data_IF_638881827863
#
_entry.id   IF_638881827863
#
_cell.length_a   1.000
_cell.length_b   1.000
_cell.length_c   1.000
_cell.angle_alpha   90.00
_cell.angle_beta   90.00
_cell.angle_gamma   90.00
#
_symmetry.space_group_name_H-M   'P 1'
#
loop_
_entity.id
_entity.type
_entity.pdbx_description
1 polymer ?
#
# COMPACT_ATOMS: atom_id res chain seq x y z
N UNK A 1 11.82 22.69 -17.35
CA UNK A 1 11.25 21.12 -17.04
C UNK A 1 11.05 20.74 -18.53
N UNK A 2 11.60 19.69 -18.84
CA UNK A 2 11.51 18.72 -19.58
C UNK A 2 9.84 18.78 -20.50
N UNK A 3 9.23 18.02 -21.13
CA UNK A 3 7.72 17.90 -21.29
C UNK A 3 8.02 16.37 -20.91
N UNK A 4 8.65 15.34 -21.07
CA UNK A 4 8.93 14.02 -20.08
C UNK A 4 8.89 14.19 -18.48
N UNK A 5 9.41 15.04 -18.02
CA UNK A 5 9.36 14.88 -16.45
C UNK A 5 8.21 15.65 -16.03
N UNK A 6 7.64 16.24 -16.41
CA UNK A 6 6.10 16.62 -16.62
C UNK A 6 4.79 15.38 -16.74
N UNK A 7 5.42 14.51 -17.36
CA UNK A 7 4.53 13.07 -17.34
C UNK A 7 4.83 12.39 -16.41
N UNK A 8 5.81 12.20 -16.27
CA UNK A 8 6.57 11.05 -14.95
C UNK A 8 5.76 11.80 -13.86
N UNK A 9 6.22 13.00 -13.74
CA UNK A 9 5.58 13.52 -12.00
C UNK A 9 3.96 13.30 -12.13
N UNK A 10 3.30 13.62 -13.09
CA UNK A 10 1.58 13.17 -13.44
C UNK A 10 1.54 12.35 -13.34
N UNK A 11 2.24 10.87 -13.98
CA UNK A 11 1.87 9.49 -13.73
C UNK A 11 2.47 8.90 -12.30
N UNK A 12 3.13 9.65 -11.43
CA UNK A 12 3.68 9.18 -10.41
C UNK A 12 2.42 9.64 -9.24
N UNK A 13 2.11 10.99 -9.17
CA UNK A 13 1.12 11.06 -8.52
C UNK A 13 -0.24 10.53 -9.02
N UNK A 14 -0.86 9.74 -10.37
CA UNK A 14 -1.75 9.35 -10.57
C UNK A 14 -1.40 8.09 -9.98
N UNK A 15 -0.49 7.32 -10.38
CA UNK A 15 -0.15 6.15 -9.38
C UNK A 15 -0.10 5.81 -8.17
N UNK A 16 0.28 7.42 -7.45
CA UNK A 16 -0.33 7.44 -6.20
C UNK A 16 -1.63 7.77 -5.51
N UNK A 17 -2.23 8.21 -6.43
CA UNK A 17 -3.81 8.08 -5.94
C UNK A 17 -4.31 6.94 -6.51
N UNK A 18 -4.08 6.28 -7.62
CA UNK A 18 -4.45 4.53 -7.76
C UNK A 18 -4.72 3.65 -6.51
N UNK A 19 -3.17 3.58 -6.05
CA UNK A 19 -2.65 3.11 -4.95
C UNK A 19 -3.26 3.24 -3.70
N UNK A 20 -3.35 4.52 -3.48
CA UNK A 20 -4.49 4.86 -1.71
C UNK A 20 -5.52 4.89 -1.92
N UNK A 21 -5.88 4.76 -3.07
CA UNK A 21 -7.69 4.72 -3.45
C UNK A 21 -8.34 2.72 -3.63
N UNK A 22 -7.55 2.12 -3.92
CA UNK A 22 -7.56 1.35 -4.12
C UNK A 22 -6.85 0.12 -2.67
N UNK A 23 -5.84 0.78 -2.29
CA UNK A 23 -5.58 0.95 -1.18
C UNK A 23 -6.17 0.42 -0.02
N UNK A 24 -6.66 1.59 -0.05
CA UNK A 24 -8.03 2.06 1.35
C UNK A 24 -9.13 1.24 1.10
N UNK A 25 -9.64 0.72 -0.05
CA UNK A 25 -10.28 -0.15 -0.10
C UNK A 25 -10.42 -1.72 0.70
N UNK A 26 -8.93 -2.11 0.52
CA UNK A 26 -8.39 -2.92 1.08
C UNK A 26 -8.45 -2.78 2.49
N UNK A 27 -8.41 -1.89 3.09
CA UNK A 27 -7.31 -1.57 4.46
C UNK A 27 -9.25 -1.39 5.12
N UNK A 28 -9.98 -0.78 4.50
CA UNK A 28 -11.36 -0.48 5.14
C UNK A 28 -11.63 -1.71 5.33
N UNK A 29 -11.91 -2.38 4.00
CA UNK A 29 -12.25 -4.13 4.12
C UNK A 29 -11.98 -5.10 5.48
N UNK A 30 -10.34 -4.65 5.80
CA UNK A 30 -9.82 -5.64 7.03
C UNK A 30 -10.17 -4.68 8.50
N UNK A 31 -10.75 -3.42 8.32
CA UNK A 31 -11.01 -2.77 9.36
C UNK A 31 -12.70 -3.68 10.02
N UNK A 32 -13.49 -3.55 8.66
CA UNK A 32 -14.75 -4.10 8.51
C UNK A 32 -15.21 -5.06 9.18
N UNK A 33 -14.09 -6.15 8.65
CA UNK A 33 -14.21 -7.48 8.93
C UNK A 33 -14.09 -8.11 10.41
N UNK A 34 -15.49 -8.53 10.85
CA UNK A 34 -15.48 -9.02 12.40
C UNK A 34 -16.41 -10.06 12.09
N UNK A 35 -16.07 -11.44 13.65
CA UNK A 35 -17.08 -12.31 13.73
C UNK A 35 -18.78 -11.51 13.91
N UNK A 36 -19.49 -12.49 13.67
CA UNK A 36 -18.99 -14.13 13.13
C UNK A 36 -19.00 -13.60 10.87
N UNK A 37 -18.89 -14.24 10.90
CA UNK A 37 -18.21 -14.50 9.33
C UNK A 37 -19.92 -14.94 8.67
N UNK A 38 -19.58 -13.96 7.36
CA UNK A 38 -21.39 -13.99 6.72
C UNK A 38 -21.01 -13.62 5.54
N UNK A 39 -21.60 -14.07 4.18
CA UNK A 39 -21.47 -13.45 2.91
C UNK A 39 -21.23 -12.31 2.87
N UNK A 40 -21.85 -11.37 3.29
CA UNK A 40 -21.06 -10.42 3.38
C UNK A 40 -19.63 -10.46 3.62
N UNK A 41 -18.82 -10.58 4.67
CA UNK A 41 -17.59 -10.62 4.85
C UNK A 41 -16.78 -12.02 3.58
N UNK A 42 -17.82 -12.88 2.54
CA UNK A 42 -16.65 -13.05 1.65
C UNK A 42 -16.62 -12.39 0.33
N UNK A 43 -17.86 -11.38 0.22
CA UNK A 43 -17.66 -10.43 -0.84
C UNK A 43 -16.56 -9.59 -0.48
N UNK A 44 -16.61 -8.75 0.28
CA UNK A 44 -15.53 -7.54 1.01
C UNK A 44 -14.14 -8.62 0.79
N UNK A 45 -13.99 -9.32 1.49
CA UNK A 45 -12.70 -10.39 1.30
C UNK A 45 -12.04 -10.39 -0.09
N UNK A 46 -12.93 -10.47 -0.84
CA UNK A 46 -13.40 -10.90 -2.81
C UNK A 46 -13.32 -9.09 -3.33
N UNK A 47 -13.49 -8.45 -3.14
CA UNK A 47 -13.39 -7.14 -3.10
C UNK A 47 -12.22 -6.48 -3.18
N UNK A 48 -11.88 -6.82 -1.67
CA UNK A 48 -10.43 -6.66 -1.11
C UNK A 48 -9.39 -7.19 -1.98
N UNK A 49 -9.27 -8.39 -2.22
CA UNK A 49 -8.74 -9.08 -3.75
C UNK A 49 -8.33 -8.27 -4.18
N UNK A 50 -9.43 -7.92 -5.18
CA UNK A 50 -9.69 -7.16 -6.83
C UNK A 50 -8.44 -5.99 -6.59
N UNK A 51 -8.69 -5.36 -5.28
CA UNK A 51 -8.97 -3.92 -4.94
C UNK A 51 -7.18 -3.80 -4.86
N UNK A 52 -6.67 -5.06 -4.07
CA UNK A 52 -4.95 -5.02 -3.42
C UNK A 52 -4.66 -5.28 -5.13
N UNK A 53 -4.70 -5.91 -6.18
CA UNK A 53 -4.27 -6.08 -7.90
C UNK A 53 -4.21 -4.75 -8.29
N UNK A 54 -5.45 -3.78 -8.07
CA UNK A 54 -5.44 -2.25 -8.38
C UNK A 54 -4.20 -1.65 -7.65
N UNK A 55 -4.15 -1.59 -6.44
CA UNK A 55 -3.08 -1.11 -5.79
C UNK A 55 -1.74 -1.39 -5.88
N UNK A 56 -1.79 -2.47 -6.11
CA UNK A 56 0.03 -2.96 -6.57
C UNK A 56 0.38 -2.45 -7.77
N UNK A 57 -0.77 -2.16 -8.85
CA UNK A 57 -0.26 -2.09 -10.30
C UNK A 57 -0.09 -0.41 -10.20
N UNK A 58 -0.69 0.16 -9.29
CA UNK A 58 -0.55 1.72 -8.73
C UNK A 58 0.60 1.99 -8.18
N UNK A 59 1.39 1.13 -6.93
CA UNK A 59 2.72 1.03 -6.29
C UNK A 59 3.73 0.87 -7.62
N UNK A 60 3.64 -0.14 -8.57
CA UNK A 60 4.37 -0.01 -9.44
C UNK A 60 5.19 0.83 -10.36
N UNK A 61 3.93 1.86 -10.56
CA UNK A 61 3.70 2.98 -11.45
C UNK A 61 4.68 4.36 -10.17
N UNK A 62 4.26 4.12 -8.91
CA UNK A 62 5.00 5.57 -8.70
C UNK A 62 6.32 4.83 -8.17
N UNK A 63 6.76 3.47 -7.93
CA UNK A 63 7.98 2.82 -8.26
C UNK A 63 8.70 3.68 -9.37
N UNK A 64 8.38 3.03 -10.57
CA UNK A 64 9.16 3.45 -11.79
C UNK A 64 8.86 4.88 -11.98
N UNK A 65 8.60 5.52 -11.68
CA UNK A 65 8.14 7.04 -12.15
C UNK A 65 8.81 7.49 -11.36
N UNK A 66 9.28 7.35 -9.99
CA UNK A 66 10.09 7.71 -9.00
C UNK A 66 11.71 7.58 -9.46
N UNK A 67 12.01 6.47 -10.34
CA UNK A 67 12.90 6.07 -10.05
C UNK A 67 13.28 6.62 -11.26
N UNK A 68 12.64 7.37 -12.51
CA UNK A 68 13.45 7.75 -13.78
C UNK A 68 13.13 9.20 -13.12
N UNK A 69 12.09 9.68 -12.36
CA UNK A 69 12.39 11.25 -11.82
C UNK A 69 14.06 11.64 -11.03
N UNK A 70 14.13 10.08 -10.25
CA UNK A 70 15.69 10.96 -9.55
C UNK A 70 16.84 10.88 -10.74
N UNK A 71 16.52 10.13 -11.76
CA UNK A 71 17.79 9.99 -12.98
C UNK A 71 17.48 11.38 -13.59
N UNK A 72 16.45 11.61 -14.29
CA UNK A 72 16.05 13.28 -14.73
C UNK A 72 16.77 14.09 -13.65
N UNK A 73 16.24 14.11 -12.44
CA UNK A 73 16.66 15.30 -12.12
C UNK A 73 18.32 15.10 -11.15
N UNK A 74 18.90 14.13 -11.88
CA UNK A 74 20.12 14.12 -11.14
C UNK A 74 20.28 13.82 -9.63
N UNK A 75 19.05 13.11 -9.02
CA UNK A 75 18.80 13.54 -6.90
C UNK A 75 19.64 12.43 -6.78
N UNK A 76 20.53 11.06 -7.19
CA UNK A 76 21.12 10.29 -6.72
C UNK A 76 22.06 10.00 -5.44
N UNK A 77 22.25 11.99 -5.67
CA UNK A 77 23.22 12.89 -4.84
C UNK A 77 22.78 12.78 -3.76
N UNK A 78 21.36 12.90 -3.62
CA UNK A 78 20.71 13.61 -2.16
C UNK A 78 20.25 12.18 -0.91
N UNK A 79 20.80 13.22 -0.12
CA UNK A 79 20.09 12.22 0.60
C UNK A 79 18.89 11.83 1.32
N UNK A 80 17.96 12.73 0.93
CA UNK A 80 16.68 12.82 1.12
C UNK A 80 15.86 11.61 0.35
N UNK A 81 16.89 11.16 -0.57
CA UNK A 81 16.16 10.19 -2.19
C UNK A 81 16.24 8.86 -0.87
N UNK A 82 17.45 8.71 -0.89
CA UNK A 82 18.24 7.21 0.07
C UNK A 82 17.38 6.94 1.42
N UNK A 83 17.10 8.55 2.34
CA UNK A 83 16.03 7.84 3.24
C UNK A 83 14.55 7.50 2.83
N UNK A 84 14.18 8.36 1.70
CA UNK A 84 12.83 8.07 1.32
C UNK A 84 12.87 6.60 0.72
N UNK A 85 13.86 6.39 -0.32
CA UNK A 85 13.80 4.66 -0.40
C UNK A 85 14.14 3.09 0.87
N UNK A 86 14.60 3.68 2.05
CA UNK A 86 15.07 3.06 2.96
C UNK A 86 13.63 3.02 3.58
N UNK A 87 13.02 4.23 4.15
CA UNK A 87 11.72 4.20 4.48
C UNK A 87 10.15 3.57 3.82
N UNK A 88 10.50 4.06 2.49
CA UNK A 88 9.37 3.18 1.71
C UNK A 88 9.77 1.35 1.22
N UNK A 89 11.00 0.88 1.80
CA UNK A 89 11.30 -0.56 1.74
C UNK A 89 10.81 -0.81 3.59
N UNK A 90 11.22 -0.15 4.03
CA UNK A 90 11.17 -0.72 5.59
C UNK A 90 9.35 -0.70 5.60
N UNK A 91 8.71 0.36 5.59
CA UNK A 91 7.49 -0.15 5.14
C UNK A 91 6.57 -0.46 4.25
N UNK A 92 6.86 -0.88 3.13
CA UNK A 92 6.49 -2.35 2.47
C UNK A 92 7.12 -3.67 3.31
N UNK A 93 8.02 -3.57 3.85
CA UNK A 93 8.28 -5.08 4.70
C UNK A 93 7.01 -5.23 5.82
N UNK A 94 7.05 -4.44 6.70
CA UNK A 94 6.37 -4.23 7.69
C UNK A 94 5.20 -4.49 7.26
N UNK A 95 4.28 -3.64 6.47
CA UNK A 95 3.17 -4.03 6.09
C UNK A 95 2.94 -5.52 5.02
N UNK A 96 4.03 -6.38 4.86
CA UNK A 96 4.14 -7.40 4.20
C UNK A 96 4.29 -8.28 5.00
N UNK A 97 4.87 -8.24 5.97
CA UNK A 97 4.80 -8.83 7.69
C UNK A 97 3.44 -8.41 8.05
N UNK A 98 2.95 -8.00 8.17
CA UNK A 98 1.68 -7.31 9.51
C UNK A 98 0.23 -7.87 8.78
N UNK A 99 0.40 -7.94 7.48
CA UNK A 99 -0.81 -7.82 6.82
C UNK A 99 -1.19 -9.79 6.30
N UNK A 100 0.21 -10.73 6.83
CA UNK A 100 0.08 -12.11 6.28
C UNK A 100 -1.42 -12.64 6.51
N UNK A 101 -2.02 -12.36 8.38
CA UNK A 101 -2.88 -13.42 7.98
C UNK A 101 -4.33 -12.71 7.49
N UNK A 102 -3.65 -11.35 6.91
CA UNK A 102 -5.42 -11.48 6.19
C UNK A 102 -5.03 -11.74 4.85
N UNK A 103 -4.09 -12.13 4.04
CA UNK A 103 -3.62 -12.89 3.01
C UNK A 103 -4.55 -13.81 3.21
N UNK A 104 -3.88 -14.80 4.38
CA UNK A 104 -4.21 -15.89 4.62
C UNK A 104 -5.71 -15.83 4.94
N UNK A 105 -6.49 -14.95 5.23
CA UNK A 105 -7.89 -14.94 5.34
C UNK A 105 -8.58 -14.72 3.91
N UNK A 106 -7.95 -14.24 3.12
CA UNK A 106 -8.66 -13.74 1.42
C UNK A 106 -8.32 -15.36 0.82
N UNK A 107 -7.44 -16.17 1.25
CA UNK A 107 -6.85 -17.66 0.63
C UNK A 107 -8.46 -18.35 0.70
N UNK A 108 -8.65 -18.45 2.23
CA UNK A 108 -9.89 -18.89 3.35
C UNK A 108 -11.31 -18.39 2.76
N UNK A 109 -11.23 -17.58 1.90
CA UNK A 109 -12.41 -17.37 1.63
C UNK A 109 -13.90 -18.19 0.91
N UNK A 110 -12.99 -18.95 0.89
CA UNK A 110 -14.12 -20.21 0.20
C UNK A 110 -13.71 -21.48 1.29
N UNK A 111 -13.28 -21.19 2.18
CA UNK A 111 -13.17 -22.89 3.36
C UNK A 111 -14.45 -22.28 4.33
N UNK A 112 -14.72 -23.27 5.04
CA UNK A 112 -15.78 -23.48 6.38
C UNK A 112 -15.62 -21.98 7.37
N UNK A 113 -16.70 -21.72 7.52
CA UNK A 113 -17.14 -20.26 8.73
C UNK A 113 -16.00 -20.07 9.45
N UNK A 114 -15.89 -21.20 10.23
CA UNK A 114 -15.17 -21.54 11.48
C UNK A 114 -13.67 -21.54 11.07
N UNK A 115 -13.06 -21.94 10.09
CA UNK A 115 -11.86 -21.51 9.49
C UNK A 115 -11.47 -20.16 9.12
N UNK A 116 -12.01 -19.40 8.32
CA UNK A 116 -12.23 -17.93 8.08
C UNK A 116 -12.38 -17.45 9.16
N UNK A 117 -13.35 -17.49 10.19
CA UNK A 117 -13.44 -16.95 11.60
C UNK A 117 -11.97 -16.98 12.27
N UNK A 118 -10.90 -18.21 12.17
CA UNK A 118 -10.10 -18.33 12.60
C UNK A 118 -8.81 -17.65 11.99
N UNK A 119 -8.75 -17.15 11.12
CA UNK A 119 -7.86 -16.48 10.45
C UNK A 119 -8.32 -15.14 10.15
N UNK A 120 -9.45 -14.75 10.24
CA UNK A 120 -9.62 -13.23 10.77
C UNK A 120 -9.37 -12.49 12.00
N UNK A 121 -9.96 -13.79 13.04
CA UNK A 121 -9.01 -13.20 14.56
C UNK A 121 -7.55 -12.79 14.64
N UNK A 122 -6.73 -13.56 13.70
CA UNK A 122 -5.23 -13.51 13.84
C UNK A 122 -5.30 -11.99 12.94
N UNK A 123 -5.77 -11.30 12.79
CA UNK A 123 -5.61 -10.12 11.85
C UNK A 123 -5.17 -8.68 12.69
N UNK A 124 -4.17 -8.15 12.33
CA UNK A 124 -3.88 -6.82 13.57
C UNK A 124 -4.37 -5.34 12.17
N UNK A 125 -5.52 -5.02 11.94
CA UNK A 125 -5.81 -3.87 10.93
C UNK A 125 -5.49 -2.54 11.31
N UNK A 126 -5.66 -2.31 12.81
CA UNK A 126 -5.18 -1.30 13.26
C UNK A 126 -3.33 -0.86 12.84
N UNK A 127 -2.79 -1.95 13.57
CA UNK A 127 -0.95 -1.96 13.68
C UNK A 127 -1.07 -1.92 11.96
N UNK A 128 -1.43 -1.86 11.18
CA UNK A 128 -1.42 -1.96 9.58
C UNK A 128 -1.94 -0.45 9.45
N UNK A 129 -2.96 0.02 9.67
CA UNK A 129 -2.96 1.62 9.46
C UNK A 129 -2.26 2.67 10.10
N UNK A 130 -1.79 2.27 11.03
CA UNK A 130 -0.64 2.71 12.34
C UNK A 130 0.96 3.00 11.46
N UNK A 131 0.81 1.94 11.06
CA UNK A 131 2.27 1.87 9.77
C UNK A 131 2.10 2.32 8.55
N UNK A 132 1.16 2.02 7.81
CA UNK A 132 1.01 3.02 6.59
C UNK A 132 0.77 4.51 6.55
N UNK A 133 0.06 4.95 7.97
CA UNK A 133 -0.16 6.33 7.86
C UNK A 133 1.46 7.22 8.48
N UNK A 134 2.16 6.52 9.42
CA UNK A 134 3.06 7.17 9.60
C UNK A 134 4.39 7.11 8.41
N UNK A 135 4.19 5.70 7.97
CA UNK A 135 5.12 5.51 6.70
C UNK A 135 4.74 6.92 5.59
N UNK A 136 3.78 6.80 5.14
CA UNK A 136 3.10 7.79 4.22
C UNK A 136 3.30 9.00 4.44
N UNK A 137 2.80 9.51 5.66
CA UNK A 137 3.89 11.05 6.49
C UNK A 137 4.93 11.03 5.97
N UNK A 138 5.82 10.34 6.63
CA UNK A 138 7.46 10.51 6.39
C UNK A 138 7.83 10.63 5.00
N UNK A 139 7.06 9.65 3.88
CA UNK A 139 7.55 9.62 2.38
C UNK A 139 7.06 11.38 1.86
N UNK A 140 5.69 11.81 1.92
CA UNK A 140 5.04 13.16 1.73
C UNK A 140 6.22 13.90 2.63
N UNK A 141 6.85 14.10 3.21
CA UNK A 141 7.71 15.01 3.93
C UNK A 141 8.85 15.07 3.36
N UNK A 142 9.56 14.04 3.23
CA UNK A 142 10.92 13.89 2.45
C UNK A 142 10.37 14.18 0.72
N UNK A 143 9.65 14.08 0.41
CA UNK A 143 9.33 14.56 -1.01
C UNK A 143 8.49 15.85 -1.02
N UNK A 144 7.93 16.29 -0.38
CA UNK A 144 7.72 17.72 -0.29
C UNK A 144 8.92 18.42 0.11
N UNK A 145 9.52 18.14 0.98
CA UNK A 145 10.39 19.75 2.07
C UNK A 145 11.82 19.08 1.19
N UNK A 146 12.56 17.73 1.09
CA UNK A 146 13.52 17.46 0.48
C UNK A 146 14.80 18.27 1.51
N UNK A 147 14.91 17.97 2.89
CA UNK A 147 15.59 18.38 3.59
C UNK A 147 16.94 18.50 3.47
N UNK A 148 17.89 17.05 2.83
CA UNK A 148 19.48 17.27 2.58
C UNK A 148 19.56 16.83 1.10
#
# INVERSE_FOLDING_TARGET
MTNLYVWLRFLHLFGLAVFLFAHGVTGGASLALRAPVSVASRRLLWLSQRAGIVANAGLVVVIITGVWMAFAGHWWGRGWLWVSLVVLVAVLAAMGFISRPYYMARDAAQHPDDVLAERLGHTRPLAAVWIGALGLTALIFLMVFKPF
#
